data_IF_297167991977
#
_entry.id   IF_297167991977
#
_cell.length_a   1.000
_cell.length_b   1.000
_cell.length_c   1.000
_cell.angle_alpha   90.00
_cell.angle_beta   90.00
_cell.angle_gamma   90.00
#
_symmetry.space_group_name_H-M   'P 1'
#
loop_
_entity.id
_entity.type
_entity.pdbx_description
1 polymer ?
#
# COMPACT_ATOMS: atom_id res chain seq x y z
N UNK A 1 23.70 -20.22 -14.85
CA UNK A 1 25.08 -19.72 -14.14
C UNK A 1 24.45 -18.65 -12.78
N UNK A 2 25.10 -18.94 -11.92
CA UNK A 2 24.85 -18.33 -10.83
C UNK A 2 23.99 -17.17 -10.98
N UNK A 3 24.73 -15.92 -11.01
CA UNK A 3 24.17 -14.59 -11.79
C UNK A 3 22.94 -14.18 -12.21
N UNK A 4 22.73 -15.34 -13.08
CA UNK A 4 21.23 -14.97 -13.84
C UNK A 4 20.56 -15.46 -12.97
N UNK A 5 20.68 -16.86 -12.42
CA UNK A 5 19.69 -17.38 -11.61
C UNK A 5 19.28 -16.67 -10.11
N UNK A 6 20.49 -15.80 -10.09
CA UNK A 6 20.10 -15.13 -8.83
C UNK A 6 19.29 -13.69 -8.93
N UNK A 7 19.14 -13.33 -9.98
CA UNK A 7 18.90 -11.96 -10.58
C UNK A 7 17.10 -12.79 -10.96
N UNK A 8 17.07 -13.70 -11.29
CA UNK A 8 15.63 -13.75 -11.72
C UNK A 8 14.99 -14.71 -10.05
N UNK A 9 15.85 -15.38 -9.39
CA UNK A 9 15.51 -15.51 -8.13
C UNK A 9 14.73 -14.25 -7.18
N UNK A 10 15.46 -12.82 -7.42
CA UNK A 10 15.55 -11.81 -6.95
C UNK A 10 13.97 -11.18 -7.69
N UNK A 11 14.05 -11.21 -8.87
CA UNK A 11 13.32 -10.47 -10.27
C UNK A 11 11.42 -11.43 -9.10
N UNK A 12 11.51 -12.66 -9.40
CA UNK A 12 10.05 -13.17 -8.58
C UNK A 12 9.99 -12.66 -7.24
N UNK A 13 11.26 -12.61 -6.51
CA UNK A 13 10.37 -12.41 -4.87
C UNK A 13 9.93 -10.71 -5.12
N UNK A 14 10.44 -9.64 -5.95
CA UNK A 14 9.61 -8.79 -6.14
C UNK A 14 8.48 -8.33 -6.35
N UNK A 15 7.97 -9.71 -7.67
CA UNK A 15 6.96 -9.82 -7.96
C UNK A 15 5.60 -9.87 -6.82
N UNK A 16 6.77 -10.92 -6.18
CA UNK A 16 5.68 -11.49 -4.86
C UNK A 16 5.48 -10.59 -3.97
N UNK A 17 6.41 -9.62 -3.24
CA UNK A 17 6.40 -8.45 -2.56
C UNK A 17 5.11 -6.95 -3.08
N UNK A 18 5.41 -6.96 -4.98
CA UNK A 18 4.36 -6.43 -5.12
C UNK A 18 2.72 -6.75 -5.00
N UNK A 19 3.27 -8.04 -5.37
CA UNK A 19 1.51 -8.64 -5.50
C UNK A 19 0.92 -8.28 -3.79
N UNK A 20 2.11 -8.99 -2.53
CA UNK A 20 1.39 -8.58 -1.38
C UNK A 20 1.11 -7.47 -1.05
N UNK A 21 2.12 -6.57 -1.50
CA UNK A 21 1.89 -5.02 -0.96
C UNK A 21 0.11 -4.69 -1.64
N UNK A 22 0.25 -5.04 -2.50
CA UNK A 22 -1.42 -4.56 -3.34
C UNK A 22 -2.22 -5.12 -2.82
N UNK A 23 -2.43 -6.71 -2.18
CA UNK A 23 -3.41 -6.91 -1.36
C UNK A 23 -2.93 -6.34 -0.01
N UNK A 24 -2.21 -6.03 0.68
CA UNK A 24 -2.14 -5.28 2.07
C UNK A 24 -2.55 -4.17 1.91
N UNK A 25 -2.56 -2.93 0.70
CA UNK A 25 -3.31 -2.27 0.57
C UNK A 25 -4.95 -1.66 0.15
N UNK A 26 -5.14 -2.76 -0.52
CA UNK A 26 -6.64 -2.94 -0.85
C UNK A 26 -7.40 -3.06 0.17
N UNK A 27 -6.70 -4.14 1.05
CA UNK A 27 -7.27 -4.84 2.51
C UNK A 27 -7.58 -3.33 3.46
N UNK A 28 -6.53 -2.24 3.60
CA UNK A 28 -6.52 -1.00 4.29
C UNK A 28 -7.07 -0.37 3.90
N UNK A 29 -7.65 0.09 2.42
CA UNK A 29 -8.53 0.81 2.01
C UNK A 29 -9.65 0.45 1.88
N UNK A 30 -10.66 -0.59 2.23
CA UNK A 30 -11.37 -1.28 2.44
C UNK A 30 -11.64 -1.25 4.13
N UNK A 31 -10.96 -1.65 4.80
CA UNK A 31 -11.31 -1.13 6.07
C UNK A 31 -11.63 0.36 6.45
N UNK A 32 -11.21 1.62 6.05
CA UNK A 32 -10.88 2.72 5.84
C UNK A 32 -12.47 3.29 5.41
N UNK A 33 -12.74 2.87 3.82
CA UNK A 33 -13.87 2.82 3.38
C UNK A 33 -15.04 2.87 4.17
N UNK A 34 -14.90 1.80 4.95
CA UNK A 34 -16.27 1.41 5.94
C UNK A 34 -16.27 2.18 7.20
N UNK A 35 -15.71 3.20 6.98
CA UNK A 35 -15.21 4.10 8.13
C UNK A 35 -16.47 4.77 7.86
N UNK A 36 -16.94 5.42 8.78
CA UNK A 36 -17.88 6.94 8.90
C UNK A 36 -17.16 7.53 10.13
N UNK A 37 -16.31 8.83 9.08
CA UNK A 37 -15.54 9.59 9.78
C UNK A 37 -16.40 11.09 9.58
N UNK A 38 -17.18 11.24 10.96
CA UNK A 38 -18.01 12.37 11.21
C UNK A 38 -17.19 13.48 12.32
N UNK A 39 -18.28 15.00 12.55
CA UNK A 39 -17.28 15.13 13.33
C UNK A 39 -17.54 14.83 14.84
N UNK A 40 -18.95 13.68 14.90
CA UNK A 40 -18.96 13.07 15.76
C UNK A 40 -18.43 11.61 16.59
N UNK A 41 -18.12 10.87 15.63
CA UNK A 41 -17.62 9.96 15.37
C UNK A 41 -16.07 9.71 15.78
N UNK A 42 -15.16 10.04 17.07
CA UNK A 42 -14.00 9.72 17.37
C UNK A 42 -13.61 8.44 17.79
N UNK A 43 -14.63 8.09 17.96
CA UNK A 43 -14.12 6.45 18.69
C UNK A 43 -14.12 5.96 17.29
N UNK A 44 -14.81 5.72 16.46
CA UNK A 44 -14.90 4.84 15.21
C UNK A 44 -13.65 5.18 14.36
N UNK A 45 -13.07 6.40 14.38
CA UNK A 45 -11.97 6.95 14.03
C UNK A 45 -10.19 6.89 14.53
N UNK A 46 -10.88 6.09 15.83
CA UNK A 46 -9.65 5.63 16.44
C UNK A 46 -9.87 4.30 16.08
N UNK A 47 -10.80 3.32 16.35
CA UNK A 47 -10.55 1.65 15.92
C UNK A 47 -10.04 1.90 14.57
N UNK A 48 -10.30 2.42 13.36
CA UNK A 48 -10.24 2.30 12.15
C UNK A 48 -8.72 2.57 11.84
N UNK A 49 -7.81 3.94 12.91
CA UNK A 49 -6.91 4.20 12.92
C UNK A 49 -6.08 2.78 13.24
N UNK A 50 -6.48 2.17 14.49
CA UNK A 50 -5.46 1.20 15.43
C UNK A 50 -5.65 -0.16 14.29
N UNK A 51 -6.55 -0.50 13.48
CA UNK A 51 -6.57 -1.67 12.87
C UNK A 51 -5.65 -1.48 11.69
N UNK A 52 -5.74 -0.15 10.98
CA UNK A 52 -4.95 -0.36 9.98
C UNK A 52 -3.12 0.72 9.93
N UNK A 53 -3.12 0.96 11.47
CA UNK A 53 -1.46 1.24 11.73
C UNK A 53 -0.42 0.00 11.25
N UNK A 54 -0.89 -1.02 11.76
CA UNK A 54 -0.15 -2.24 11.76
C UNK A 54 0.65 -2.39 10.34
N UNK A 55 -0.75 -2.48 9.38
CA UNK A 55 -0.79 -2.89 8.14
C UNK A 55 0.06 -1.21 7.15
N UNK A 56 -0.02 -0.67 7.82
CA UNK A 56 0.60 0.91 6.78
C UNK A 56 2.09 0.40 7.26
N UNK A 57 3.00 0.41 8.39
CA UNK A 57 3.98 0.14 9.24
C UNK A 57 4.84 -0.88 7.91
N UNK A 58 3.55 -2.65 7.83
CA UNK A 58 3.85 -3.53 6.38
C UNK A 58 4.02 -2.74 5.52
N UNK A 59 3.12 -2.10 5.50
CA UNK A 59 3.33 -1.68 3.58
C UNK A 59 4.71 -0.73 3.13
N UNK A 60 5.21 -0.01 4.40
CA UNK A 60 6.27 0.68 4.81
C UNK A 60 7.56 -0.53 4.18
N UNK A 61 7.81 -1.23 5.27
CA UNK A 61 8.71 -2.00 4.92
C UNK A 61 8.72 -3.47 3.97
N UNK A 62 7.85 -3.89 3.80
CA UNK A 62 7.38 -4.15 1.74
C UNK A 62 7.84 -3.07 0.74
N UNK A 63 7.62 -2.04 1.00
CA UNK A 63 7.45 -0.98 0.07
C UNK A 63 9.54 -0.54 -0.32
N UNK A 64 9.73 -0.42 1.10
CA UNK A 64 11.47 -0.22 1.15
C UNK A 64 12.39 -1.58 0.65
N UNK A 65 11.72 -2.76 0.44
CA UNK A 65 12.46 -4.19 0.23
C UNK A 65 12.12 -4.33 -1.70
N UNK A 66 11.05 -3.97 -1.88
CA UNK A 66 10.56 -4.10 -3.67
C UNK A 66 11.44 -2.67 -3.75
N UNK A 67 11.72 -1.53 -3.18
CA UNK A 67 12.60 -0.50 -4.42
C UNK A 67 14.03 -0.86 -4.11
N UNK A 68 14.50 -1.73 -2.80
CA UNK A 68 15.91 -2.34 -3.10
C UNK A 68 15.96 -2.93 -4.00
N UNK A 69 15.20 -4.35 -4.15
CA UNK A 69 14.96 -5.01 -5.12
C UNK A 69 14.71 -4.40 -6.62
N UNK A 70 14.13 -3.53 -6.63
CA UNK A 70 13.94 -2.96 -7.87
C UNK A 70 15.24 -1.53 -8.37
N UNK A 71 16.10 -1.28 -7.41
CA UNK A 71 17.30 -1.15 -7.51
C UNK A 71 18.17 -1.47 -8.15
N UNK A 72 18.45 -3.06 -7.34
CA UNK A 72 19.23 -3.60 -7.81
C UNK A 72 19.41 -4.51 -9.20
N UNK A 73 17.79 -4.47 -10.07
CA UNK A 73 17.59 -4.95 -11.07
C UNK A 73 17.76 -4.04 -12.14
N UNK A 74 18.30 -2.54 -11.63
CA UNK A 74 18.20 -1.78 -12.58
C UNK A 74 16.41 -1.01 -13.10
N UNK A 75 15.65 -1.35 -12.44
CA UNK A 75 13.92 -0.74 -12.49
C UNK A 75 13.70 0.63 -11.45
N UNK A 76 12.75 0.91 -11.93
CA UNK A 76 12.50 2.56 -11.55
C UNK A 76 11.86 2.06 -10.02
N UNK A 77 11.66 2.97 -9.20
CA UNK A 77 10.63 2.28 -7.79
C UNK A 77 9.38 2.47 -8.40
N UNK A 78 9.42 1.68 -7.10
CA UNK A 78 7.66 0.91 -7.30
C UNK A 78 6.43 2.34 -7.32
N UNK A 79 5.94 2.38 -8.42
CA UNK A 79 4.84 3.53 -8.57
C UNK A 79 3.75 3.30 -7.88
N UNK A 80 3.19 2.21 -7.93
CA UNK A 80 1.85 2.19 -6.49
C UNK A 80 2.18 2.69 -5.42
N UNK A 81 3.48 2.34 -4.88
CA UNK A 81 3.66 3.08 -3.61
C UNK A 81 3.79 5.02 -3.85
N UNK A 82 4.52 4.98 -4.68
CA UNK A 82 4.21 6.64 -5.10
C UNK A 82 3.27 7.42 -5.02
N UNK A 83 2.17 6.33 -5.94
CA UNK A 83 0.53 6.87 -6.51
C UNK A 83 -0.20 6.74 -4.65
N UNK A 84 0.29 5.67 -4.55
CA UNK A 84 -0.55 5.69 -2.98
C UNK A 84 0.22 7.03 -1.75
N UNK A 85 0.88 7.27 -1.90
CA UNK A 85 1.51 8.40 -1.18
C UNK A 85 1.26 9.30 -1.27
N UNK A 86 1.04 9.66 -2.83
CA UNK A 86 0.55 10.93 -3.37
C UNK A 86 -0.89 11.06 -2.90
N UNK A 87 -1.48 10.08 -3.61
CA UNK A 87 -3.30 10.45 -3.63
C UNK A 87 -3.68 10.19 -1.79
N UNK A 88 -2.65 9.59 -0.81
CA UNK A 88 -2.95 9.95 0.87
C UNK A 88 -3.09 11.07 1.44
N UNK A 89 -2.08 12.14 0.65
CA UNK A 89 -2.08 13.55 0.97
C UNK A 89 -1.56 13.34 2.33
N UNK A 90 -1.86 14.62 3.19
CA UNK A 90 -1.59 15.21 4.20
C UNK A 90 -1.73 14.51 5.64
N UNK A 91 -2.60 12.95 5.47
CA UNK A 91 -2.99 12.20 6.67
C UNK A 91 -1.91 11.72 7.84
N UNK A 92 -1.94 11.24 9.04
CA UNK A 92 -0.85 10.68 9.70
C UNK A 92 -0.30 9.82 9.38
N UNK A 93 0.74 9.00 9.98
CA UNK A 93 1.59 7.89 9.74
C UNK A 93 0.39 6.57 9.61
N UNK A 94 -0.34 6.74 10.71
CA UNK A 94 -1.44 5.76 10.61
C UNK A 94 -2.33 5.78 10.21
N UNK A 95 -2.69 6.03 9.11
CA UNK A 95 -3.79 6.24 8.07
C UNK A 95 -3.79 6.06 6.77
N UNK A 96 -4.12 5.40 5.79
CA UNK A 96 -4.61 5.42 4.41
C UNK A 96 -5.26 6.14 3.76
N UNK A 97 -5.52 7.40 4.50
CA UNK A 97 -6.09 8.35 4.00
C UNK A 97 -7.62 8.45 4.86
N UNK A 98 -8.84 9.36 4.29
CA UNK A 98 -10.47 9.27 4.83
C UNK A 98 -10.60 8.43 3.85
N UNK A 99 -12.07 8.33 4.96
CA UNK A 99 -12.69 6.89 4.11
C UNK A 99 -13.24 7.36 2.82
N UNK A 100 -13.56 8.68 2.40
CA UNK A 100 -14.14 9.03 0.77
C UNK A 100 -12.80 8.96 0.03
N UNK A 101 -11.69 9.34 -0.37
CA UNK A 101 -10.14 9.09 -0.56
C UNK A 101 -9.70 7.53 -0.34
N UNK A 102 -10.45 6.76 0.50
CA UNK A 102 -10.30 5.28 -0.04
C UNK A 102 -11.11 4.71 -1.05
N UNK A 103 -12.20 5.25 -0.52
CA UNK A 103 -13.01 4.21 -1.80
C UNK A 103 -13.09 4.93 -3.02
N UNK A 104 -12.23 6.40 -3.66
CA UNK A 104 -12.10 6.67 -4.74
C UNK A 104 -10.62 5.67 -5.12
N UNK A 105 -10.09 5.72 -3.70
CA UNK A 105 -8.86 4.80 -4.67
C UNK A 105 -8.72 3.23 -5.21
N UNK A 106 -10.08 2.77 -4.38
CA UNK A 106 -10.18 1.45 -4.56
C UNK A 106 -11.18 1.85 -6.13
N UNK A 107 -11.82 2.01 -6.25
CA UNK A 107 -12.34 2.33 -7.54
C UNK A 107 -11.49 2.70 -8.58
N UNK A 108 -10.05 3.36 -8.24
CA UNK A 108 -9.06 3.52 -9.55
C UNK A 108 -8.34 2.14 -9.61
N UNK A 109 -8.08 1.05 -8.30
CA UNK A 109 -7.61 0.30 -8.82
C UNK A 109 -8.26 -0.95 -9.02
N UNK A 110 -9.52 -0.71 -8.92
CA UNK A 110 -10.35 -1.72 -9.89
C UNK A 110 -10.76 -1.63 -10.78
N UNK A 111 -10.49 -0.17 -11.33
CA UNK A 111 -10.72 -0.05 -13.20
C UNK A 111 -9.43 -0.49 -13.32
N UNK A 112 -8.08 -0.01 -13.12
CA UNK A 112 -6.96 -1.19 -13.29
C UNK A 112 -6.40 -2.66 -13.70
N UNK A 113 -7.29 -3.18 -12.96
CA UNK A 113 -7.23 -4.78 -12.65
C UNK A 113 -8.22 -5.04 -14.08
N UNK A 114 -9.42 -4.43 -14.30
CA UNK A 114 -10.33 -4.64 -14.94
C UNK A 114 -10.06 -4.34 -16.30
#
# INVERSE_FOLDING_TARGET
MAKADRLEKMDVRRAELEAEYREALIAALQVTATGKWGLFDHQGDRRVRAATAPVIENLAEIGETIDKLREQLGLPVFELQQRFLAARGRVGSDAVGEPKQARAWLETLAGEEG
#
